data_IF_408327542578
#
_entry.id   IF_408327542578
#
_cell.length_a   1.000
_cell.length_b   1.000
_cell.length_c   1.000
_cell.angle_alpha   90.00
_cell.angle_beta   90.00
_cell.angle_gamma   90.00
#
_symmetry.space_group_name_H-M   'P 1'
#
loop_
_entity.id
_entity.type
_entity.pdbx_description
1 polymer ?
#
# COMPACT_ATOMS: atom_id res chain seq x y z
N UNK A 1 -22.58 14.31 39.14
CA UNK A 1 -23.04 15.09 38.19
C UNK A 1 -21.75 15.32 36.88
N UNK A 2 -20.95 14.87 37.32
CA UNK A 2 -19.35 14.81 37.13
C UNK A 2 -18.72 13.74 35.65
N UNK A 3 -19.14 12.59 36.47
CA UNK A 3 -18.56 11.35 35.87
C UNK A 3 -19.47 11.24 34.29
N UNK A 4 -20.81 11.88 33.96
CA UNK A 4 -21.36 11.52 32.68
C UNK A 4 -20.50 12.50 31.49
N UNK A 5 -20.06 13.64 32.01
CA UNK A 5 -18.80 14.60 30.91
C UNK A 5 -17.77 13.93 30.85
N UNK A 6 -17.11 13.02 31.54
CA UNK A 6 -16.07 12.59 30.69
C UNK A 6 -16.39 11.34 29.97
N UNK A 7 -17.45 10.57 30.51
CA UNK A 7 -17.64 9.49 29.51
C UNK A 7 -17.90 10.08 27.89
N UNK A 8 -18.59 11.56 27.40
CA UNK A 8 -18.73 11.45 26.32
C UNK A 8 -17.21 12.36 25.80
N UNK A 9 -16.10 12.70 26.13
CA UNK A 9 -14.87 12.79 26.00
C UNK A 9 -14.13 11.75 25.57
N UNK A 10 -14.62 10.48 26.41
CA UNK A 10 -13.54 9.80 25.74
C UNK A 10 -14.25 9.07 24.41
N UNK A 11 -15.51 8.91 23.97
CA UNK A 11 -16.40 8.29 23.43
C UNK A 11 -15.61 9.15 21.57
N UNK A 12 -15.24 10.24 21.95
CA UNK A 12 -15.14 11.07 20.46
C UNK A 12 -13.85 11.12 20.62
N UNK A 13 -12.67 11.02 21.39
CA UNK A 13 -11.16 10.51 21.58
C UNK A 13 -11.12 8.99 20.71
N UNK A 14 -11.70 8.22 20.70
CA UNK A 14 -12.05 6.95 20.23
C UNK A 14 -12.54 6.86 18.68
N UNK A 15 -13.16 7.32 18.41
CA UNK A 15 -13.61 7.79 16.90
C UNK A 15 -12.94 8.09 16.10
N UNK A 16 -11.58 9.18 16.55
CA UNK A 16 -10.44 9.98 15.57
C UNK A 16 -9.78 9.16 15.48
N UNK A 17 -9.29 7.69 16.46
CA UNK A 17 -8.10 7.17 16.17
C UNK A 17 -8.51 6.28 15.13
N UNK A 18 -9.97 5.05 15.18
CA UNK A 18 -10.43 4.40 14.41
C UNK A 18 -10.51 4.58 12.99
N UNK A 19 -10.19 5.73 12.09
CA UNK A 19 -10.91 6.93 10.95
C UNK A 19 -9.08 6.37 10.11
N UNK A 20 -8.34 6.28 10.70
CA UNK A 20 -6.68 6.82 10.08
C UNK A 20 -6.35 5.74 9.71
N UNK A 21 -6.69 3.98 10.03
CA UNK A 21 -6.12 3.18 10.10
C UNK A 21 -6.71 2.49 8.68
N UNK A 22 -8.08 2.82 7.85
CA UNK A 22 -8.38 2.22 7.23
C UNK A 22 -7.88 2.89 5.50
N UNK A 23 -7.41 3.92 5.40
CA UNK A 23 -6.51 4.35 4.08
C UNK A 23 -4.97 3.91 4.33
N UNK A 24 -4.59 3.37 5.22
CA UNK A 24 -3.31 2.48 5.16
C UNK A 24 -2.81 1.51 4.54
N UNK A 25 -4.01 0.85 3.54
CA UNK A 25 -3.88 -0.43 3.47
C UNK A 25 -4.19 -0.15 1.70
N UNK A 26 -4.19 0.74 0.93
CA UNK A 26 -4.20 0.98 -0.36
C UNK A 26 -2.81 0.73 -1.14
N UNK A 27 -1.49 0.83 -0.19
CA UNK A 27 -0.32 0.62 -1.11
C UNK A 27 1.19 0.08 0.16
N UNK A 28 1.35 -1.30 -0.20
CA UNK A 28 3.06 -1.05 0.82
C UNK A 28 3.90 -0.11 0.47
N UNK A 29 4.16 0.27 1.81
CA UNK A 29 5.54 0.84 1.41
C UNK A 29 5.03 2.71 1.52
N UNK A 30 5.76 3.69 1.74
CA UNK A 30 6.07 4.83 1.74
C UNK A 30 6.13 5.69 2.81
N UNK A 31 6.92 6.56 2.82
CA UNK A 31 7.51 7.82 3.57
C UNK A 31 6.63 8.02 4.81
N UNK A 32 5.53 8.23 4.76
CA UNK A 32 4.47 8.16 6.10
C UNK A 32 4.22 7.03 7.09
N UNK A 33 4.38 6.01 6.31
CA UNK A 33 3.88 4.84 7.58
C UNK A 33 5.48 4.61 7.54
N UNK A 34 6.29 4.19 6.97
CA UNK A 34 7.46 3.86 8.11
C UNK A 34 8.18 4.51 8.54
N UNK A 35 8.34 5.77 8.00
CA UNK A 35 8.81 7.18 9.06
C UNK A 35 7.83 7.62 10.19
N UNK A 36 6.74 6.88 10.55
CA UNK A 36 5.95 7.14 11.80
C UNK A 36 7.00 5.70 12.55
N UNK A 37 6.76 4.51 11.80
CA UNK A 37 7.18 3.15 12.86
C UNK A 37 9.11 3.61 12.91
N UNK A 38 9.43 4.22 11.68
CA UNK A 38 10.62 4.58 12.25
C UNK A 38 11.10 5.61 13.39
N UNK A 39 10.35 6.46 13.62
CA UNK A 39 10.00 7.95 14.40
C UNK A 39 9.98 6.83 15.89
N UNK A 40 8.60 6.24 15.99
CA UNK A 40 7.85 5.43 17.42
C UNK A 40 9.41 4.56 17.52
N UNK A 41 10.08 3.81 17.15
CA UNK A 41 11.07 2.82 16.90
C UNK A 41 12.47 3.72 17.18
N UNK A 42 12.82 4.76 16.92
CA UNK A 42 14.04 5.50 17.65
C UNK A 42 13.98 6.00 18.55
N UNK A 43 12.40 6.61 18.65
CA UNK A 43 12.32 7.22 20.04
C UNK A 43 12.38 6.50 21.27
N UNK A 44 11.95 5.02 21.06
CA UNK A 44 11.85 4.19 22.14
C UNK A 44 13.36 3.55 22.33
N UNK A 45 13.81 2.78 20.89
CA UNK A 45 15.56 2.69 21.53
C UNK A 45 16.25 3.96 21.95
N UNK A 46 16.51 4.72 21.60
CA UNK A 46 17.44 5.97 22.16
C UNK A 46 17.37 7.25 21.76
N UNK A 47 16.16 7.88 22.36
CA UNK A 47 15.53 8.83 21.67
C UNK A 47 15.68 9.35 20.27
N UNK A 48 16.25 8.65 19.57
CA UNK A 48 17.02 9.53 17.73
C UNK A 48 15.77 9.24 17.34
N UNK A 49 14.51 10.07 17.36
CA UNK A 49 13.04 9.95 16.77
C UNK A 49 13.05 10.08 15.10
N UNK A 50 14.34 11.57 14.81
CA UNK A 50 14.44 11.86 13.77
C UNK A 50 15.34 11.18 13.06
N UNK A 51 16.07 11.09 13.23
CA UNK A 51 16.76 9.69 12.84
C UNK A 51 16.18 8.60 12.28
N UNK A 52 15.35 7.77 13.21
CA UNK A 52 14.47 6.62 13.01
C UNK A 52 13.29 7.15 11.40
N UNK A 53 13.05 8.17 12.15
CA UNK A 53 11.96 8.59 11.33
C UNK A 53 12.29 8.81 9.67
N UNK A 54 13.43 9.43 9.52
CA UNK A 54 14.52 9.30 7.90
C UNK A 54 15.01 8.43 7.67
N UNK A 55 15.47 7.05 8.40
CA UNK A 55 15.49 5.81 8.22
C UNK A 55 14.56 5.09 7.63
N UNK A 56 13.51 5.17 8.93
CA UNK A 56 12.22 4.55 8.06
C UNK A 56 11.13 5.47 7.10
N UNK A 57 11.35 6.48 6.73
CA UNK A 57 10.92 6.87 4.91
C UNK A 57 11.79 6.76 4.07
N UNK A 58 12.91 6.51 4.03
CA UNK A 58 13.77 5.76 2.86
C UNK A 58 13.10 4.33 2.47
N UNK A 59 13.23 3.49 3.87
CA UNK A 59 13.12 2.06 3.34
C UNK A 59 11.70 1.98 2.96
N UNK A 60 10.61 2.96 3.23
CA UNK A 60 9.43 3.22 2.90
C UNK A 60 9.60 3.40 1.65
N UNK A 61 9.98 4.36 0.70
CA UNK A 61 9.94 5.00 -0.73
C UNK A 61 10.94 3.85 -1.31
N UNK A 62 11.50 2.97 -0.68
CA UNK A 62 12.12 1.56 -1.72
C UNK A 62 11.32 0.58 -1.74
N UNK A 63 10.93 -0.10 -0.80
CA UNK A 63 9.22 -0.36 -0.72
C UNK A 63 8.53 -0.36 -1.40
N UNK A 64 7.92 0.89 -1.72
CA UNK A 64 6.81 1.53 -2.76
C UNK A 64 7.68 1.35 -3.90
N UNK A 65 8.75 2.06 -4.40
CA UNK A 65 9.35 1.81 -5.82
C UNK A 65 9.80 0.08 -6.08
N UNK A 66 10.11 -0.60 -5.29
CA UNK A 66 9.86 -2.21 -5.73
C UNK A 66 8.74 -2.49 -6.11
N UNK A 67 7.78 -2.28 -5.08
CA UNK A 67 6.18 -2.27 -5.43
C UNK A 67 5.76 -1.95 -6.66
N UNK A 68 5.95 -0.58 -6.81
CA UNK A 68 4.80 -0.33 -8.00
C UNK A 68 6.21 -0.61 -9.45
N UNK A 69 7.60 -0.99 -9.33
CA UNK A 69 7.95 -1.87 -10.53
C UNK A 69 7.35 -3.17 -10.54
N UNK A 70 7.31 -3.84 -9.83
CA UNK A 70 6.60 -5.05 -9.72
C UNK A 70 5.47 -5.42 -10.57
N UNK A 71 4.43 -4.38 -10.34
CA UNK A 71 3.35 -4.18 -10.99
C UNK A 71 3.28 -3.49 -12.19
N UNK A 72 4.16 -3.03 -12.92
CA UNK A 72 4.55 -2.27 -14.11
C UNK A 72 5.37 -3.45 -14.94
N UNK A 73 6.05 -4.30 -14.23
CA UNK A 73 6.34 -5.53 -14.88
C UNK A 73 5.33 -6.63 -15.36
N UNK A 74 4.10 -6.67 -14.55
CA UNK A 74 3.12 -7.53 -14.75
C UNK A 74 2.18 -7.18 -15.11
N UNK A 75 2.03 -5.46 -15.45
CA UNK A 75 1.18 -4.99 -16.53
C UNK A 75 1.46 -5.34 -17.99
N UNK A 76 2.99 -5.14 -17.93
CA UNK A 76 3.30 -5.70 -19.61
C UNK A 76 3.28 -6.54 -19.95
N UNK A 77 3.47 -7.80 -19.05
CA UNK A 77 3.23 -9.15 -19.65
C UNK A 77 1.76 -9.23 -19.88
N UNK A 78 0.84 -8.74 -19.05
CA UNK A 78 -0.51 -8.68 -19.61
C UNK A 78 -0.71 -8.02 -21.08
N UNK A 79 -0.09 -6.77 -20.68
CA UNK A 79 -0.06 -6.42 -22.45
C UNK A 79 0.39 -7.19 -23.39
N UNK A 80 1.35 -7.60 -23.05
CA UNK A 80 1.90 -8.52 -24.66
C UNK A 80 0.97 -9.77 -24.55
N UNK A 81 -0.09 -10.55 -23.47
CA UNK A 81 -0.98 -11.65 -23.82
C UNK A 81 -2.04 -11.17 -24.46
N UNK A 82 -2.76 -10.00 -23.94
CA UNK A 82 -3.51 -9.04 -24.38
C UNK A 82 -3.59 -7.98 -25.43
N UNK A 83 -3.34 -8.08 -26.25
CA UNK A 83 -2.94 -6.81 -27.58
C UNK A 83 -3.70 -5.99 -27.55
N UNK A 84 -3.75 -4.99 -27.28
CA UNK A 84 -5.15 -4.15 -27.80
C UNK A 84 -5.78 -4.15 -29.16
N UNK A 85 -7.05 -4.29 -29.43
CA UNK A 85 -7.51 -4.66 -30.79
C UNK A 85 -7.16 -3.43 -31.68
N UNK A 86 -6.81 -4.03 -33.23
CA UNK A 86 -6.40 -2.57 -33.79
C UNK A 86 -7.59 -1.90 -34.20
N UNK A 87 -8.40 -2.60 -34.17
CA UNK A 87 -9.99 -1.80 -34.52
C UNK A 87 -10.78 -0.98 -33.59
N UNK A 88 -9.93 -1.04 -32.15
CA UNK A 88 -10.63 -0.42 -31.26
C UNK A 88 -10.43 1.06 -31.38
N UNK A 89 -11.38 2.06 -31.32
CA UNK A 89 -11.21 3.60 -31.41
C UNK A 89 -10.31 4.24 -30.22
N UNK A 90 -9.25 5.36 -30.40
CA UNK A 90 -8.49 6.17 -29.18
C UNK A 90 -9.43 6.13 -28.28
N UNK A 91 -10.42 6.96 -28.61
CA UNK A 91 -11.41 6.88 -27.38
C UNK A 91 -12.04 5.48 -26.32
N UNK A 92 -12.50 4.39 -26.99
CA UNK A 92 -12.41 3.49 -26.26
C UNK A 92 -11.39 2.99 -25.85
N UNK A 93 -9.96 2.87 -25.79
CA UNK A 93 -8.99 2.65 -25.42
C UNK A 93 -8.84 3.40 -24.53
N UNK A 94 -9.01 4.60 -24.30
CA UNK A 94 -9.29 5.68 -23.62
C UNK A 94 -9.73 5.73 -22.63
N UNK A 95 -10.88 5.36 -22.93
CA UNK A 95 -12.20 4.84 -21.63
C UNK A 95 -11.97 3.50 -21.15
N UNK A 96 -11.36 2.91 -21.67
CA UNK A 96 -11.27 1.24 -21.10
C UNK A 96 -9.83 1.08 -20.44
N UNK A 97 -8.81 2.13 -20.40
CA UNK A 97 -7.49 1.61 -19.52
C UNK A 97 -7.55 1.25 -18.10
N UNK A 98 -7.14 0.16 -18.01
CA UNK A 98 -7.04 -0.18 -16.93
C UNK A 98 -5.51 0.24 -16.37
N UNK A 99 -5.67 0.65 -15.39
CA UNK A 99 -4.47 0.35 -14.32
C UNK A 99 -3.64 -0.28 -14.22
N UNK A 100 -2.05 0.10 -13.85
CA UNK A 100 -1.11 -0.90 -13.83
C UNK A 100 -1.56 -2.00 -12.99
N UNK A 101 -1.88 -1.68 -12.08
CA UNK A 101 -2.47 -2.27 -11.05
C UNK A 101 -3.38 -3.65 -11.11
N UNK A 102 -4.87 -2.95 -12.18
CA UNK A 102 -5.57 -3.98 -12.25
C UNK A 102 -5.25 -5.09 -13.51
N UNK A 103 -3.89 -4.17 -14.20
CA UNK A 103 -3.67 -5.59 -15.01
C UNK A 103 -2.31 -6.32 -14.27
N UNK A 104 -2.01 -6.33 -13.59
CA UNK A 104 -1.27 -7.21 -12.53
C UNK A 104 -2.14 -7.98 -11.74
N UNK A 105 -3.11 -7.56 -11.11
CA UNK A 105 -4.18 -8.40 -10.61
C UNK A 105 -4.94 -9.24 -11.74
N UNK A 106 -4.94 -8.86 -12.80
CA UNK A 106 -5.94 -9.96 -13.92
C UNK A 106 -4.67 -10.81 -14.24
N UNK A 107 -3.36 -10.46 -14.21
CA UNK A 107 -2.05 -11.01 -14.70
C UNK A 107 -2.15 -12.65 -13.72
N UNK A 108 -1.82 -12.06 -12.19
CA UNK A 108 -2.15 -12.92 -11.25
C UNK A 108 -2.76 -14.25 -11.27
N UNK A 109 -4.63 -13.67 -11.56
CA UNK A 109 -5.42 -14.42 -11.64
C UNK A 109 -5.59 -15.46 -12.48
N UNK A 110 -4.74 -14.95 -13.99
CA UNK A 110 -4.49 -16.17 -14.93
C UNK A 110 -3.19 -16.87 -14.84
N UNK A 111 -2.53 -16.45 -14.10
CA UNK A 111 -1.09 -16.83 -14.07
C UNK A 111 -1.17 -17.19 -12.07
N UNK A 112 -1.74 -18.47 -11.45
CA UNK A 112 -1.46 -18.11 -10.11
C UNK A 112 -0.03 -18.62 -9.67
N UNK A 113 0.63 -18.07 -8.52
CA UNK A 113 1.48 -18.28 -8.01
C UNK A 113 1.54 -19.84 -7.99
N UNK A 114 2.81 -20.99 -8.13
CA UNK A 114 2.85 -22.31 -7.84
C UNK A 114 2.85 -22.37 -6.89
N UNK A 115 2.26 -23.50 -5.80
CA UNK A 115 1.38 -23.60 -4.32
C UNK A 115 3.12 -23.78 -3.81
N UNK A 116 3.40 -22.75 -2.71
CA UNK A 116 4.94 -22.71 -2.45
C UNK A 116 4.62 -23.89 -1.33
N UNK A 117 5.40 -25.10 -1.65
CA UNK A 117 5.66 -25.83 -0.46
C UNK A 117 5.96 -25.36 0.74
N UNK A 118 4.85 -25.67 1.61
CA UNK A 118 4.55 -24.79 3.32
C UNK A 118 6.04 -24.79 3.38
N UNK A 119 7.51 -24.62 3.33
CA UNK A 119 8.43 -24.61 4.24
C UNK A 119 8.31 -25.07 5.76
N UNK A 120 8.16 -26.81 5.81
CA UNK A 120 8.32 -26.83 7.76
C UNK A 120 9.58 -26.34 8.17
N UNK A 121 9.30 -25.58 9.06
CA UNK A 121 9.84 -25.47 10.27
C UNK A 121 9.39 -25.88 11.57
#
# INVERSE_FOLDING_TARGET
MTVQKFSRVFLLATTLVGGTVAVAHAEPGGCLKYGAVGAVGGHVANHHTVAGAVGGCAVGMYKRHEYRKGLREKAALYDKEHPADPKESLWQRYRNRKTDEQKATLYDAEHPPAPQAASAH
#
